data_IF_294056008766
#
_entry.id   IF_294056008766
#
_cell.length_a   1.000
_cell.length_b   1.000
_cell.length_c   1.000
_cell.angle_alpha   90.00
_cell.angle_beta   90.00
_cell.angle_gamma   90.00
#
_symmetry.space_group_name_H-M   'P 1'
#
loop_
_entity.id
_entity.type
_entity.pdbx_description
1 polymer ?
#
# COMPACT_ATOMS: atom_id res chain seq x y z
N UNK A 1 9.83 14.05 -12.85
CA UNK A 1 10.72 12.72 -12.30
C UNK A 1 11.12 12.68 -10.54
N UNK A 2 11.99 13.50 -10.37
CA UNK A 2 12.94 13.64 -8.96
C UNK A 2 11.79 13.60 -8.33
N UNK A 3 10.64 14.57 -7.98
CA UNK A 3 9.86 14.65 -6.98
C UNK A 3 8.55 13.74 -6.70
N UNK A 4 8.58 12.94 -8.11
CA UNK A 4 7.40 11.75 -7.63
C UNK A 4 7.89 10.42 -6.96
N UNK A 5 9.17 9.98 -7.53
CA UNK A 5 10.23 9.18 -6.58
C UNK A 5 10.43 9.45 -5.33
N UNK A 6 10.45 10.86 -4.84
CA UNK A 6 10.61 10.78 -3.56
C UNK A 6 9.83 11.13 -2.71
N UNK A 7 8.33 10.91 -3.20
CA UNK A 7 7.23 10.47 -2.82
C UNK A 7 6.60 9.10 -2.60
N UNK A 8 6.66 8.53 -3.72
CA UNK A 8 6.74 7.63 -3.97
C UNK A 8 7.43 6.33 -3.03
N UNK A 9 8.79 6.20 -3.15
CA UNK A 9 9.40 5.44 -1.89
C UNK A 9 8.90 4.89 -0.64
N UNK A 10 8.73 6.35 0.09
CA UNK A 10 8.50 6.19 1.23
C UNK A 10 6.94 5.75 1.24
N UNK A 11 6.02 6.08 0.43
CA UNK A 11 4.47 5.33 0.46
C UNK A 11 4.52 4.23 0.17
N UNK A 12 5.36 3.65 -0.77
CA UNK A 12 5.45 2.08 -1.16
C UNK A 12 5.90 1.58 0.23
N UNK A 13 6.83 1.95 0.50
CA UNK A 13 7.39 1.21 1.92
C UNK A 13 6.17 1.06 3.16
N UNK A 14 5.96 2.51 3.16
CA UNK A 14 4.88 2.27 4.23
C UNK A 14 3.69 1.68 4.06
N UNK A 15 3.38 1.26 2.81
CA UNK A 15 2.13 0.40 2.15
C UNK A 15 2.53 -1.29 2.50
N UNK A 16 3.75 -1.59 2.24
CA UNK A 16 4.50 -2.64 2.23
C UNK A 16 4.45 -3.23 3.71
N UNK A 17 4.88 -1.95 4.25
CA UNK A 17 5.35 -2.76 6.01
C UNK A 17 3.96 -2.79 6.58
N UNK A 18 3.04 -1.82 6.05
CA UNK A 18 1.76 -1.84 6.82
C UNK A 18 0.97 -3.68 6.36
N UNK A 19 0.82 -3.65 5.30
CA UNK A 19 0.56 -5.15 4.92
C UNK A 19 1.31 -6.45 4.86
N UNK A 20 2.48 -5.76 5.38
CA UNK A 20 3.42 -7.49 5.71
C UNK A 20 2.90 -7.36 7.39
N UNK A 21 2.70 -6.31 7.84
CA UNK A 21 2.19 -6.25 9.46
C UNK A 21 0.79 -7.04 9.70
N UNK A 22 0.09 -6.71 9.00
CA UNK A 22 -1.29 -7.36 9.02
C UNK A 22 -1.30 -8.66 8.59
N UNK A 23 -0.93 -9.40 7.30
CA UNK A 23 -0.51 -10.23 6.90
C UNK A 23 -0.03 -11.23 8.21
N UNK A 24 0.98 -11.25 8.73
CA UNK A 24 1.86 -11.29 10.35
C UNK A 24 0.70 -11.90 11.23
N UNK A 25 -0.26 -10.67 11.28
CA UNK A 25 -1.01 -10.71 12.60
C UNK A 25 -1.99 -11.40 11.95
N UNK A 26 -2.50 -11.56 10.78
CA UNK A 26 -3.91 -12.66 10.34
C UNK A 26 -3.29 -13.96 10.76
N UNK A 27 -2.15 -14.37 9.92
CA UNK A 27 -1.47 -15.76 10.08
C UNK A 27 -1.42 -16.34 11.67
N UNK A 28 -0.80 -15.19 12.57
CA UNK A 28 -0.30 -16.05 13.93
C UNK A 28 -1.99 -16.11 14.39
N UNK A 29 -3.05 -15.31 14.07
CA UNK A 29 -4.53 -15.24 14.58
C UNK A 29 -5.24 -16.42 14.50
N UNK A 30 -5.04 -16.89 13.17
CA UNK A 30 -5.33 -18.13 12.99
C UNK A 30 -4.66 -19.15 13.34
N UNK A 31 -3.19 -19.38 13.87
CA UNK A 31 -2.79 -19.85 14.45
C UNK A 31 -2.87 -20.67 15.57
N UNK A 32 -3.25 -19.17 16.68
CA UNK A 32 -3.67 -18.87 18.09
C UNK A 32 -4.96 -19.71 18.02
N UNK A 33 -5.79 -19.48 16.87
CA UNK A 33 -7.43 -19.83 16.88
C UNK A 33 -7.29 -21.88 16.80
N UNK A 34 -6.01 -22.52 16.40
CA UNK A 34 -6.21 -23.91 16.34
C UNK A 34 -5.57 -24.31 17.39
N UNK A 35 -5.23 -23.26 18.60
CA UNK A 35 -4.53 -23.70 19.87
C UNK A 35 -3.35 -24.32 20.16
N UNK A 36 -2.43 -22.85 18.94
CA UNK A 36 -1.07 -22.94 19.02
C UNK A 36 -0.90 -21.77 19.80
N UNK A 37 0.10 -21.91 21.07
CA UNK A 37 0.72 -20.72 21.52
C UNK A 37 1.35 -20.28 20.98
N UNK A 38 1.79 -18.93 20.99
CA UNK A 38 2.74 -18.00 20.39
C UNK A 38 3.81 -17.37 21.51
N UNK A 39 4.87 -16.95 21.42
CA UNK A 39 5.71 -16.60 22.17
C UNK A 39 5.80 -15.58 21.26
N UNK A 40 5.78 -14.21 21.65
CA UNK A 40 5.83 -12.63 21.69
C UNK A 40 6.91 -12.21 20.98
N UNK A 41 8.37 -12.93 21.82
CA UNK A 41 9.65 -13.41 20.53
C UNK A 41 9.23 -14.26 19.49
N UNK A 42 8.30 -15.70 19.01
CA UNK A 42 8.27 -16.16 18.02
C UNK A 42 7.05 -14.90 16.95
N UNK A 43 6.61 -14.47 17.35
CA UNK A 43 6.00 -13.21 17.15
C UNK A 43 6.65 -12.52 16.26
N UNK A 44 7.35 -11.80 16.73
CA UNK A 44 8.68 -10.99 16.11
C UNK A 44 9.33 -11.56 15.23
N UNK A 45 9.96 -12.52 15.20
CA UNK A 45 10.36 -13.57 14.52
C UNK A 45 9.81 -13.63 13.17
N UNK A 46 8.78 -13.80 13.46
CA UNK A 46 7.71 -14.53 11.79
C UNK A 46 7.27 -13.26 11.07
N UNK A 47 6.93 -12.20 12.17
CA UNK A 47 7.30 -10.80 11.16
C UNK A 47 8.23 -10.18 10.59
N UNK A 48 9.52 -10.68 10.97
CA UNK A 48 10.62 -10.14 10.40
C UNK A 48 10.91 -11.36 9.16
N UNK A 49 10.91 -12.32 9.02
CA UNK A 49 10.82 -13.40 8.45
C UNK A 49 10.04 -12.84 7.28
N UNK A 50 8.38 -12.58 7.22
CA UNK A 50 7.59 -12.46 6.67
C UNK A 50 7.92 -11.14 5.71
N UNK A 51 8.49 -10.06 6.46
CA UNK A 51 9.20 -8.61 5.79
C UNK A 51 9.83 -9.18 4.46
N UNK A 52 11.06 -9.65 5.44
CA UNK A 52 11.88 -10.30 4.46
C UNK A 52 11.52 -11.28 3.52
N UNK A 53 11.13 -11.84 3.28
CA UNK A 53 10.48 -13.28 2.50
C UNK A 53 9.32 -12.74 1.87
N UNK A 54 8.40 -11.36 1.79
CA UNK A 54 7.34 -11.29 1.21
C UNK A 54 7.68 -10.15 0.19
N UNK A 55 9.45 -8.99 0.65
CA UNK A 55 9.69 -8.34 0.14
C UNK A 55 10.08 -8.33 -1.05
N UNK A 56 10.61 -9.52 -1.82
CA UNK A 56 10.71 -9.30 -3.49
C UNK A 56 9.16 -9.62 -3.88
N UNK A 57 8.70 -10.34 -3.71
CA UNK A 57 7.25 -10.71 -4.35
C UNK A 57 6.17 -9.86 -4.51
N UNK A 58 6.25 -9.66 -3.22
CA UNK A 58 4.57 -8.75 -2.66
C UNK A 58 5.06 -7.46 -2.49
N UNK A 59 6.05 -7.12 -2.21
CA UNK A 59 6.84 -5.39 -2.06
C UNK A 59 6.44 -5.36 -3.81
N UNK A 60 7.19 -6.32 -4.65
CA UNK A 60 7.02 -5.39 -6.28
C UNK A 60 5.79 -5.46 -6.30
N UNK A 61 4.87 -6.30 -6.26
CA UNK A 61 3.28 -6.62 -6.86
C UNK A 61 2.83 -5.07 -6.32
N UNK A 62 2.81 -4.56 -5.41
CA UNK A 62 2.81 -3.58 -4.60
C UNK A 62 3.46 -2.29 -4.96
N UNK A 63 4.68 -2.40 -5.23
CA UNK A 63 5.11 -1.24 -5.68
C UNK A 63 4.50 -0.64 -7.43
N UNK A 64 4.35 -2.26 -8.37
CA UNK A 64 3.76 -1.71 -9.49
C UNK A 64 2.14 -1.48 -9.73
N UNK A 65 1.80 -1.87 -8.49
CA UNK A 65 0.27 -1.42 -8.28
C UNK A 65 0.46 -0.09 -8.36
N UNK A 66 0.91 0.44 -7.03
CA UNK A 66 0.92 2.07 -6.58
C UNK A 66 1.38 2.65 -7.58
N UNK A 67 2.90 2.21 -8.76
CA UNK A 67 3.16 2.67 -9.56
C UNK A 67 1.80 3.23 -10.53
N UNK A 68 1.20 2.41 -11.05
CA UNK A 68 0.25 2.30 -12.17
C UNK A 68 -0.99 3.94 -11.34
N UNK A 69 -1.70 3.26 -10.66
CA UNK A 69 -2.12 3.54 -9.85
C UNK A 69 -2.62 5.26 -9.27
N UNK A 70 -1.06 5.56 -9.06
CA UNK A 70 -0.54 6.71 -9.18
C UNK A 70 0.39 7.54 -9.80
N UNK A 71 0.68 6.88 -11.30
CA UNK A 71 1.09 7.42 -12.09
C UNK A 71 -0.47 7.92 -13.04
N UNK A 72 -1.33 7.15 -13.09
CA UNK A 72 -2.80 7.23 -14.00
C UNK A 72 -3.36 8.90 -12.97
N UNK A 73 -3.20 8.84 -12.01
CA UNK A 73 -3.63 10.14 -10.87
C UNK A 73 -2.79 11.06 -11.60
N UNK A 74 -1.53 11.17 -11.57
CA UNK A 74 -0.94 12.42 -11.99
C UNK A 74 -1.23 12.43 -13.15
N UNK A 75 -1.26 11.96 -14.32
CA UNK A 75 -1.59 12.17 -15.40
C UNK A 75 -3.16 12.82 -15.71
N UNK A 76 -4.10 12.38 -15.21
CA UNK A 76 -5.45 12.58 -15.05
C UNK A 76 -5.33 14.30 -14.59
N UNK A 77 -4.45 14.89 -13.64
CA UNK A 77 -4.40 15.77 -13.21
C UNK A 77 -3.83 16.94 -13.96
N UNK A 78 -2.37 16.18 -14.75
CA UNK A 78 -1.96 17.31 -15.52
C UNK A 78 -2.87 17.09 -16.86
N UNK A 79 -3.51 16.46 -17.24
CA UNK A 79 -4.26 17.16 -18.31
C UNK A 79 -5.71 16.99 -18.42
N UNK A 80 -6.74 16.37 -17.17
CA UNK A 80 -7.74 16.63 -17.57
C UNK A 80 -8.67 17.88 -16.54
N UNK A 81 -7.41 18.04 -15.19
CA UNK A 81 -7.84 19.48 -14.35
C UNK A 81 -6.94 20.12 -14.33
N UNK A 82 -7.12 20.52 -15.40
CA UNK A 82 -6.58 22.17 -15.38
C UNK A 82 -6.78 23.01 -14.69
N UNK A 83 -5.66 23.13 -13.39
CA UNK A 83 -5.41 24.62 -11.99
C UNK A 83 -6.21 24.24 -10.94
N UNK A 84 -7.59 23.36 -10.76
CA UNK A 84 -8.49 24.00 -9.25
C UNK A 84 -8.78 22.65 -8.25
N UNK A 85 -7.69 21.78 -8.51
CA UNK A 85 -7.88 20.41 -7.20
C UNK A 85 -6.96 21.22 -5.54
N UNK A 86 -8.03 21.70 -4.73
CA UNK A 86 -7.65 21.62 -3.42
C UNK A 86 -6.64 20.60 -2.92
N UNK A 87 -5.37 21.12 -2.23
CA UNK A 87 -4.79 19.83 -1.63
C UNK A 87 -5.57 18.57 -0.90
N UNK A 88 -6.42 19.07 -0.31
CA UNK A 88 -7.16 17.50 0.22
C UNK A 88 -8.00 17.24 -0.30
N UNK A 89 -8.42 17.50 -1.90
CA UNK A 89 -9.33 16.69 -2.90
C UNK A 89 -8.00 15.62 -3.36
N UNK A 90 -6.43 16.05 -3.45
CA UNK A 90 -5.98 15.20 -3.97
C UNK A 90 -5.06 14.63 -3.06
N UNK A 91 -5.15 14.47 -2.01
CA UNK A 91 -4.85 13.45 -0.83
C UNK A 91 -5.73 12.12 -0.55
N UNK A 92 -6.94 12.96 -1.20
CA UNK A 92 -8.53 12.08 -0.99
C UNK A 92 -8.48 11.01 -2.10
N UNK A 93 -7.83 11.73 -2.91
CA UNK A 93 -7.99 11.17 -4.29
C UNK A 93 -6.33 9.94 -4.71
N UNK A 94 -6.01 10.41 -4.27
CA UNK A 94 -4.49 9.42 -4.20
C UNK A 94 -4.62 8.34 -3.17
N UNK A 95 -5.31 8.36 -2.26
CA UNK A 95 -5.41 7.55 -0.95
C UNK A 95 -6.58 6.47 -1.33
N UNK A 96 -7.20 7.07 -2.46
CA UNK A 96 -8.78 5.89 -2.84
C UNK A 96 -8.12 4.83 -4.11
N UNK A 97 -7.48 6.20 -4.71
CA UNK A 97 -6.40 5.13 -5.96
C UNK A 97 -5.22 4.04 -5.42
N UNK A 98 -4.92 4.51 -4.22
CA UNK A 98 -4.17 3.17 -3.44
C UNK A 98 -4.83 2.25 -3.07
N UNK A 99 -6.12 2.65 -2.48
CA UNK A 99 -6.75 1.21 -1.59
C UNK A 99 -7.21 0.67 -3.08
N UNK A 100 -7.92 1.17 -3.99
CA UNK A 100 -8.33 0.33 -5.68
C UNK A 100 -7.20 -0.26 -6.04
N UNK A 101 -6.37 0.08 -6.19
CA UNK A 101 -4.98 -0.50 -6.57
C UNK A 101 -4.34 -1.84 -6.13
N UNK A 102 -4.64 -1.79 -4.63
CA UNK A 102 -4.09 -3.01 -3.84
C UNK A 102 -5.69 -3.89 -4.17
N UNK A 103 -6.62 -3.38 -3.94
CA UNK A 103 -7.96 -4.47 -4.24
C UNK A 103 -7.85 -4.81 -5.59
N UNK A 104 -7.67 -4.05 -6.53
CA UNK A 104 -7.52 -5.04 -7.92
C UNK A 104 -6.25 -5.80 -7.63
N UNK A 105 -4.71 -5.47 -6.94
CA UNK A 105 -4.13 -6.49 -7.19
C UNK A 105 -3.91 -7.99 -6.84
N UNK A 106 -5.06 -7.43 -5.31
CA UNK A 106 -5.87 -8.92 -4.52
C UNK A 106 -6.41 -9.54 -5.43
N UNK A 107 -7.50 -8.96 -6.38
CA UNK A 107 -8.61 -9.76 -7.26
C UNK A 107 -8.08 -10.33 -8.72
N UNK A 108 -6.70 -9.49 -8.43
CA UNK A 108 -5.70 -9.94 -10.01
C UNK A 108 -4.98 -11.41 -9.09
N UNK A 109 -4.70 -11.33 -8.11
CA UNK A 109 -3.98 -12.33 -7.93
C UNK A 109 -4.66 -14.24 -8.27
N UNK A 110 -5.64 -14.28 -7.76
CA UNK A 110 -6.63 -15.40 -8.32
C UNK A 110 -6.50 -16.08 -9.53
N UNK A 111 -6.99 -15.16 -10.44
CA UNK A 111 -7.13 -15.37 -11.61
C UNK A 111 -6.00 -15.60 -12.76
N UNK A 112 -5.11 -14.95 -12.00
CA UNK A 112 -3.41 -14.82 -12.70
C UNK A 112 -3.04 -15.70 -12.34
N UNK A 113 -2.50 -15.96 -10.66
CA UNK A 113 -1.43 -16.80 -10.38
C UNK A 113 -2.09 -18.00 -9.73
N UNK A 114 -3.53 -18.39 -9.82
CA UNK A 114 -4.11 -19.30 -9.07
C UNK A 114 -3.89 -19.37 -7.69
N UNK A 115 -3.78 -18.81 -7.14
CA UNK A 115 -3.04 -19.09 -6.08
C UNK A 115 -3.12 -17.12 -5.35
N UNK A 116 -3.73 -17.03 -3.59
CA UNK A 116 -3.93 -16.33 -2.90
C UNK A 116 -2.28 -16.17 -2.41
N UNK A 117 -1.50 -15.11 -2.18
CA UNK A 117 -0.08 -14.75 -2.26
C UNK A 117 0.03 -14.65 -0.62
N UNK A 118 -1.02 -13.87 -0.17
CA UNK A 118 -1.29 -13.42 1.40
C UNK A 118 -2.44 -14.79 2.20
N UNK A 119 -2.43 -15.57 2.58
CA UNK A 119 -3.28 -16.93 3.10
C UNK A 119 -4.23 -16.01 3.58
N UNK A 120 -4.26 -14.94 4.84
CA UNK A 120 -4.60 -14.10 5.35
C UNK A 120 -5.77 -13.03 4.27
N UNK A 121 -5.17 -13.05 3.21
CA UNK A 121 -6.58 -12.10 2.71
C UNK A 121 -7.44 -12.73 1.84
N UNK A 122 -7.68 -14.41 1.87
CA UNK A 122 -8.56 -15.20 1.41
C UNK A 122 -9.88 -14.86 2.33
N UNK A 123 -9.91 -14.04 3.12
CA UNK A 123 -11.53 -13.44 3.63
C UNK A 123 -11.44 -11.98 3.63
N UNK A 124 -12.52 -11.63 3.58
CA UNK A 124 -12.86 -10.34 3.60
C UNK A 124 -12.48 -9.20 4.38
N UNK A 125 -12.07 -9.78 5.68
CA UNK A 125 -11.28 -9.00 6.89
C UNK A 125 -9.70 -8.86 6.19
N UNK A 126 -9.44 -9.79 5.73
CA UNK A 126 -8.03 -9.75 5.13
C UNK A 126 -7.92 -8.75 3.75
N UNK A 127 -8.84 -8.57 3.12
CA UNK A 127 -9.12 -7.78 2.11
C UNK A 127 -9.11 -6.31 2.32
N UNK A 128 -10.10 -6.69 3.18
CA UNK A 128 -10.46 -5.00 4.01
C UNK A 128 -8.94 -4.36 4.62
N UNK A 129 -8.46 -5.27 5.73
CA UNK A 129 -6.92 -4.56 6.20
C UNK A 129 -5.59 -4.17 4.89
N UNK A 130 -5.93 -4.74 4.06
CA UNK A 130 -4.89 -4.75 2.99
C UNK A 130 -5.32 -3.41 2.12
N UNK A 131 -6.68 -3.43 1.93
CA UNK A 131 -6.97 -2.20 1.56
C UNK A 131 -6.63 -0.75 2.29
N UNK A 132 -7.28 -1.63 3.25
CA UNK A 132 -6.52 0.15 4.85
C UNK A 132 -5.18 0.41 4.15
N UNK A 133 -4.46 -0.76 4.26
CA UNK A 133 -2.85 -0.45 3.93
C UNK A 133 -2.46 0.39 2.48
N UNK A 134 -3.24 -0.26 1.89
CA UNK A 134 -3.35 0.85 0.32
C UNK A 134 -3.69 2.13 0.32
N UNK A 135 -4.50 2.48 1.38
CA UNK A 135 -5.17 3.82 1.66
C UNK A 135 -4.43 4.42 2.57
N UNK A 136 -3.52 4.04 3.32
CA UNK A 136 -2.45 5.16 4.42
C UNK A 136 -1.54 4.76 3.05
N UNK A 137 -0.95 4.19 2.16
CA UNK A 137 -0.07 4.72 1.44
C UNK A 137 -0.62 5.87 0.33
N UNK A 138 -1.78 5.57 -0.01
CA UNK A 138 -2.23 6.71 -0.64
C UNK A 138 -2.38 7.79 -0.23
N UNK A 139 -2.70 7.63 0.86
CA UNK A 139 -3.00 9.27 1.75
C UNK A 139 -1.16 9.56 1.69
N UNK A 140 -0.03 9.05 2.49
CA UNK A 140 1.28 9.24 2.49
C UNK A 140 2.09 9.96 1.53
N UNK A 141 1.47 9.37 0.22
CA UNK A 141 2.10 9.42 -1.29
C UNK A 141 1.45 11.34 -1.35
N UNK A 142 0.34 11.30 -1.18
CA UNK A 142 -0.75 12.29 -1.68
C UNK A 142 0.16 13.79 -0.38
N UNK A 143 0.20 13.05 0.70
CA UNK A 143 0.76 14.20 2.20
C UNK A 143 2.11 15.15 1.16
N UNK A 144 3.25 13.73 0.94
CA UNK A 144 4.02 14.16 0.44
C UNK A 144 4.74 14.43 -0.95
N UNK A 145 3.10 14.39 -1.48
CA UNK A 145 3.39 15.21 -2.45
C UNK A 145 3.04 16.71 -2.65
N UNK A 146 2.36 17.18 -1.70
CA UNK A 146 1.45 18.04 -1.54
C UNK A 146 2.26 19.33 -0.48
N UNK A 147 3.26 18.63 0.35
CA UNK A 147 4.54 19.33 1.05
C UNK A 147 5.60 19.54 0.13
N UNK A 148 5.74 18.63 -0.60
CA UNK A 148 6.69 19.28 -1.74
C UNK A 148 6.58 20.22 -2.53
N UNK A 149 5.50 20.41 -3.15
CA UNK A 149 4.78 21.27 -4.00
C UNK A 149 4.84 22.92 -3.33
N UNK A 150 4.23 22.66 -2.04
CA UNK A 150 4.56 24.01 -1.35
C UNK A 150 5.76 24.11 -0.72
N UNK A 151 6.94 23.65 -0.81
CA UNK A 151 8.13 24.38 -0.67
C UNK A 151 8.34 24.99 -1.44
N UNK A 152 8.55 24.55 -2.79
CA UNK A 152 8.83 24.91 -4.51
C UNK A 152 8.00 26.35 -4.72
N UNK A 153 6.88 26.56 -3.93
CA UNK A 153 6.40 28.18 -3.89
C UNK A 153 6.99 28.67 -3.13
N UNK A 154 7.60 28.31 -1.99
CA UNK A 154 8.34 29.22 -1.04
C UNK A 154 9.74 29.87 -1.56
N UNK A 155 10.34 29.09 -2.44
CA UNK A 155 11.45 29.29 -2.74
C UNK A 155 11.88 30.34 -4.30
N UNK A 156 10.34 31.19 -4.41
CA UNK A 156 10.36 31.94 -5.68
C UNK A 156 10.20 32.87 -5.28
#
# INVERSE_FOLDING_TARGET
MWSFIKSFLPAWLATFLVASSLHTFQVLNALSSIGVEISSTEWLSTAWKDAVGLLPTYGIIIAVALLLAFGVVTIIRKYAIKHDIKKPRFITLTSVAGASSIAVALLAMQPILNVTLIAGARGYDGFLLQCFAGLLGGFIYGLLRATSESGALSNR
#
